data_IF_438054698530
#
_entry.id   IF_438054698530
#
_cell.length_a   1.000
_cell.length_b   1.000
_cell.length_c   1.000
_cell.angle_alpha   90.00
_cell.angle_beta   90.00
_cell.angle_gamma   90.00
#
_symmetry.space_group_name_H-M   'P 1'
#
loop_
_entity.id
_entity.type
_entity.pdbx_description
1 polymer ?
#
# COMPACT_ATOMS: atom_id res chain seq x y z
N UNK A 1 24.09 7.78 -10.39
CA UNK A 1 23.47 7.79 -9.38
C UNK A 1 22.85 8.97 -8.24
N UNK A 2 23.20 10.07 -8.62
CA UNK A 2 22.17 10.71 -8.00
C UNK A 2 21.40 11.79 -8.92
N UNK A 3 21.08 11.28 -10.33
CA UNK A 3 19.76 11.56 -10.94
C UNK A 3 18.75 10.59 -10.64
N UNK A 4 18.99 9.30 -10.09
CA UNK A 4 17.41 8.25 -10.30
C UNK A 4 17.13 8.58 -9.02
N UNK A 5 17.93 9.14 -7.98
CA UNK A 5 17.58 9.60 -6.16
C UNK A 5 16.45 10.87 -6.48
N UNK A 6 16.86 11.64 -7.67
CA UNK A 6 15.86 13.05 -7.36
C UNK A 6 14.61 12.72 -8.42
N UNK A 7 14.76 11.70 -9.35
CA UNK A 7 13.50 11.16 -9.75
C UNK A 7 12.27 10.26 -8.99
N UNK A 8 13.18 9.61 -8.35
CA UNK A 8 12.08 9.17 -7.20
C UNK A 8 11.52 10.50 -6.27
N UNK A 9 12.31 11.15 -5.48
CA UNK A 9 11.80 12.13 -4.91
C UNK A 9 10.52 13.40 -5.88
N UNK A 10 11.18 13.38 -7.22
CA UNK A 10 9.77 13.67 -7.61
C UNK A 10 8.65 13.27 -7.75
N UNK A 11 9.01 11.98 -7.61
CA UNK A 11 7.58 11.15 -7.96
C UNK A 11 6.92 11.55 -6.68
N UNK A 12 7.56 11.35 -5.26
CA UNK A 12 6.59 11.17 -4.06
C UNK A 12 5.83 12.82 -3.98
N UNK A 13 6.50 13.62 -4.64
CA UNK A 13 5.46 15.26 -4.64
C UNK A 13 4.45 15.03 -5.62
N UNK A 14 5.09 13.88 -6.87
CA UNK A 14 3.86 14.45 -7.84
C UNK A 14 3.13 13.79 -7.87
N UNK A 15 3.05 12.24 -7.34
CA UNK A 15 2.10 11.55 -6.80
C UNK A 15 1.38 11.95 -5.60
N UNK A 16 0.97 12.88 -4.91
CA UNK A 16 0.55 13.54 -3.64
C UNK A 16 -1.44 14.03 -4.72
N UNK A 17 -1.05 14.98 -5.66
CA UNK A 17 -2.43 14.82 -5.91
C UNK A 17 -3.37 13.45 -6.54
N UNK A 18 -2.74 12.53 -6.47
CA UNK A 18 -3.46 11.05 -6.51
C UNK A 18 -3.66 10.44 -5.20
N UNK A 19 -3.05 10.78 -3.98
CA UNK A 19 -3.54 10.68 -2.76
C UNK A 19 -4.74 11.27 -2.50
N UNK A 20 -4.36 12.43 -2.29
CA UNK A 20 -5.51 13.17 -2.24
C UNK A 20 -6.93 13.23 -2.86
N UNK A 21 -6.93 12.72 -4.03
CA UNK A 21 -7.42 12.33 -5.09
C UNK A 21 -8.80 10.84 -4.68
N UNK A 22 -7.82 10.02 -3.61
CA UNK A 22 -7.92 8.69 -3.79
C UNK A 22 -8.85 9.26 -2.18
N UNK A 23 -8.49 9.80 -1.38
CA UNK A 23 -8.75 10.55 -0.09
C UNK A 23 -10.09 11.14 -0.50
N UNK A 24 -10.11 11.83 -1.40
CA UNK A 24 -11.64 12.55 -1.84
C UNK A 24 -12.73 11.39 -2.37
N UNK A 25 -12.17 10.48 -3.01
CA UNK A 25 -12.92 9.68 -3.17
C UNK A 25 -13.49 8.52 -2.40
N UNK A 26 -12.51 8.66 -1.48
CA UNK A 26 -12.93 7.67 -0.03
C UNK A 26 -13.95 8.51 0.53
N UNK A 27 -13.75 9.63 0.71
CA UNK A 27 -14.58 10.39 1.74
C UNK A 27 -16.22 10.25 1.12
N UNK A 28 -16.56 10.55 0.12
CA UNK A 28 -17.71 10.59 -1.08
C UNK A 28 -18.14 9.35 -0.97
N UNK A 29 -17.75 8.16 -0.66
CA UNK A 29 -18.08 6.78 -0.48
C UNK A 29 -18.49 5.98 0.74
N UNK A 30 -17.97 7.32 1.82
CA UNK A 30 -18.35 6.89 3.22
C UNK A 30 -17.01 5.64 3.52
N UNK A 31 -15.77 5.51 2.77
CA UNK A 31 -14.74 4.56 2.89
C UNK A 31 -13.12 5.60 3.56
N UNK A 32 -13.06 5.19 4.95
CA UNK A 32 -12.04 5.73 5.83
C UNK A 32 -10.77 5.24 5.16
N UNK A 33 -9.82 6.03 4.51
CA UNK A 33 -8.73 5.72 3.81
C UNK A 33 -7.70 6.09 5.02
N UNK A 34 -6.69 5.51 5.21
CA UNK A 34 -5.60 6.09 5.95
C UNK A 34 -4.03 5.80 5.09
N UNK A 35 -3.27 7.08 5.31
CA UNK A 35 -2.18 7.29 4.18
C UNK A 35 -1.21 6.51 5.21
N UNK A 36 -0.01 5.92 4.65
CA UNK A 36 1.32 5.32 4.91
C UNK A 36 2.26 4.95 3.88
N UNK A 37 3.26 4.66 4.72
CA UNK A 37 4.38 4.21 3.79
C UNK A 37 4.70 2.51 3.57
N UNK A 38 4.75 1.74 2.30
CA UNK A 38 4.40 0.47 2.32
C UNK A 38 6.02 0.38 2.17
N UNK A 39 6.02 -0.87 2.68
CA UNK A 39 7.77 -1.41 2.63
C UNK A 39 7.66 -2.91 1.59
N UNK A 40 7.96 -3.11 0.87
CA UNK A 40 7.86 -4.52 0.20
C UNK A 40 9.10 -5.22 0.37
N UNK A 41 8.64 -6.43 1.08
CA UNK A 41 10.11 -7.86 1.25
C UNK A 41 9.72 -8.43 0.33
N UNK A 42 10.89 -9.74 0.02
CA UNK A 42 10.78 -10.43 -1.00
C UNK A 42 10.34 -11.90 -0.93
N UNK A 43 9.69 -12.22 0.42
CA UNK A 43 8.89 -13.06 0.92
C UNK A 43 9.84 -14.22 0.28
N UNK A 44 9.10 -15.73 0.57
CA UNK A 44 7.85 -16.11 0.18
C UNK A 44 7.26 -16.32 1.62
N UNK A 45 8.03 -16.32 2.89
CA UNK A 45 7.79 -16.66 4.42
C UNK A 45 6.54 -15.29 4.40
N UNK A 46 6.20 -14.81 5.60
CA UNK A 46 5.94 -13.58 6.22
C UNK A 46 6.90 -13.15 6.55
N UNK A 47 6.62 -12.38 7.46
CA UNK A 47 7.90 -11.50 8.40
C UNK A 47 8.19 -12.14 9.69
N UNK A 48 9.15 -11.85 10.37
CA UNK A 48 9.70 -12.11 11.55
C UNK A 48 9.17 -11.07 12.50
N UNK A 49 8.94 -11.20 13.54
CA UNK A 49 8.56 -9.90 14.47
C UNK A 49 10.27 -9.63 14.32
N UNK A 50 11.32 -9.09 14.02
CA UNK A 50 12.94 -8.61 13.84
C UNK A 50 12.26 -7.92 12.64
N UNK A 51 12.02 -8.49 11.36
CA UNK A 51 11.78 -7.89 10.22
C UNK A 51 10.75 -6.79 10.48
N UNK A 52 9.54 -7.19 11.10
CA UNK A 52 8.39 -6.08 11.21
C UNK A 52 9.05 -5.11 12.05
N UNK A 53 10.01 -5.03 13.31
CA UNK A 53 10.51 -4.61 13.89
C UNK A 53 11.53 -3.21 13.27
N UNK A 54 12.35 -3.72 12.11
CA UNK A 54 13.15 -3.44 11.50
C UNK A 54 12.18 -2.32 10.68
N UNK A 55 11.30 -2.80 9.87
CA UNK A 55 10.80 -2.07 9.01
C UNK A 55 9.82 -0.60 9.53
N UNK A 56 9.28 -1.00 10.85
CA UNK A 56 9.14 -0.11 11.83
C UNK A 56 10.09 1.28 11.86
N UNK A 57 11.08 0.72 12.30
CA UNK A 57 12.56 1.68 12.40
C UNK A 57 12.95 2.65 11.00
N UNK A 58 12.84 1.86 10.03
CA UNK A 58 12.70 2.40 8.47
C UNK A 58 11.54 3.42 8.70
N UNK A 59 10.38 3.49 9.29
CA UNK A 59 9.31 3.86 8.99
C UNK A 59 8.38 3.75 8.24
N UNK A 60 8.22 2.29 8.33
CA UNK A 60 7.25 1.99 7.66
C UNK A 60 5.63 1.46 8.10
N UNK A 61 4.66 1.98 7.88
CA UNK A 61 2.97 1.81 8.34
C UNK A 61 2.75 0.24 7.70
N UNK A 62 2.85 -0.14 6.97
CA UNK A 62 2.28 -1.44 6.13
C UNK A 62 3.67 -2.44 5.35
N UNK A 63 3.25 -3.40 5.33
CA UNK A 63 4.33 -4.23 5.01
C UNK A 63 3.91 -5.71 4.42
N UNK A 64 4.35 -5.85 3.00
CA UNK A 64 4.24 -6.78 1.93
C UNK A 64 4.94 -7.56 0.94
N UNK A 65 4.47 -8.31 0.04
CA UNK A 65 5.62 -8.67 -1.44
C UNK A 65 5.30 -8.37 -2.12
N UNK A 66 4.36 -7.30 -2.83
CA UNK A 66 4.17 -6.69 -4.03
C UNK A 66 3.78 -5.28 -4.02
N UNK A 67 3.19 -4.51 -5.13
CA UNK A 67 3.36 -2.83 -4.95
C UNK A 67 4.49 -2.57 -5.27
N UNK A 68 5.66 -2.57 -5.01
CA UNK A 68 6.67 -1.41 -4.87
C UNK A 68 7.27 -2.12 -6.17
N UNK A 69 7.95 -3.81 -6.87
CA UNK A 69 8.31 -3.85 -8.10
C UNK A 69 7.52 -3.04 -8.83
N UNK A 70 6.09 -3.47 -8.80
CA UNK A 70 5.26 -2.55 -9.82
C UNK A 70 5.22 -1.17 -9.80
N UNK A 71 5.39 -0.16 -8.91
CA UNK A 71 5.15 1.29 -8.73
C UNK A 71 6.28 1.87 -9.14
N UNK A 72 7.87 0.93 -8.90
CA UNK A 72 9.07 1.24 -9.80
C UNK A 72 9.38 0.85 -11.05
N UNK A 73 8.52 -0.30 -11.82
CA UNK A 73 8.73 -0.32 -13.35
C UNK A 73 7.44 0.49 -13.89
N UNK A 74 5.84 0.90 -13.62
CA UNK A 74 5.38 1.73 -13.96
C UNK A 74 6.20 3.09 -13.68
N UNK A 75 6.70 3.51 -12.56
CA UNK A 75 7.27 4.73 -12.73
C UNK A 75 8.15 4.96 -13.84
N UNK A 76 9.34 4.31 -13.79
CA UNK A 76 9.97 4.35 -15.01
C UNK A 76 9.70 4.07 -16.18
N UNK A 77 8.44 3.36 -16.83
CA UNK A 77 7.60 3.83 -17.64
C UNK A 77 7.12 4.84 -17.88
N UNK A 78 6.91 6.12 -17.12
CA UNK A 78 6.63 7.62 -17.00
C UNK A 78 4.83 7.43 -16.30
N UNK A 79 4.96 6.50 -16.26
CA UNK A 79 3.17 6.02 -16.30
C UNK A 79 2.88 6.72 -14.51
N UNK A 80 1.65 7.23 -14.12
CA UNK A 80 1.07 8.17 -12.63
C UNK A 80 0.88 6.65 -12.27
N UNK A 81 1.59 6.45 -10.75
CA UNK A 81 1.48 5.85 -9.93
C UNK A 81 0.75 6.09 -8.87
N UNK A 82 -0.88 5.13 -8.28
CA UNK A 82 -1.52 5.66 -6.56
C UNK A 82 -1.46 3.73 -6.25
N UNK A 83 -0.63 3.58 -5.16
CA UNK A 83 -0.86 2.32 -4.49
C UNK A 83 -1.79 2.45 -3.31
N UNK A 84 -2.66 1.35 -3.84
CA UNK A 84 -3.96 1.26 -2.63
C UNK A 84 -3.95 -0.24 -1.56
N UNK A 85 -3.69 -0.45 -0.71
CA UNK A 85 -3.43 -1.51 -0.05
C UNK A 85 -4.24 -2.17 0.93
N UNK A 86 -5.15 -3.07 1.10
CA UNK A 86 -6.23 -3.98 1.48
C UNK A 86 -5.16 -4.38 2.32
N UNK A 87 -5.28 -3.63 3.64
CA UNK A 87 -4.77 -4.68 5.53
C UNK A 87 -5.68 -5.36 5.69
N UNK A 88 -4.95 -6.82 5.76
CA UNK A 88 -6.00 -8.15 5.83
C UNK A 88 -5.45 -8.62 7.27
N UNK A 89 -4.33 -8.04 8.25
CA UNK A 89 -3.93 -8.78 9.31
C UNK A 89 -3.25 -7.52 9.81
N UNK A 90 -2.68 -7.93 11.09
CA UNK A 90 -1.32 -7.02 12.16
C UNK A 90 0.01 -8.08 11.76
N UNK A 91 0.89 -7.59 11.76
CA UNK A 91 1.99 -8.12 11.49
C UNK A 91 2.55 -9.10 12.38
N UNK A 92 3.44 -9.96 12.38
CA UNK A 92 3.71 -10.92 12.73
C UNK A 92 4.81 -9.86 14.31
N UNK A 93 4.29 -10.38 15.86
CA UNK A 93 4.90 -9.55 16.87
C UNK A 93 3.46 -8.17 16.85
N UNK A 94 2.98 -7.70 16.44
CA UNK A 94 2.28 -6.64 16.82
C UNK A 94 0.96 -6.88 17.10
N UNK A 95 0.56 -8.34 17.12
CA UNK A 95 -0.56 -8.53 17.85
C UNK A 95 -0.40 -10.15 18.13
N UNK A 96 -0.83 -10.47 19.09
CA UNK A 96 -0.52 -11.71 19.81
C UNK A 96 -1.67 -12.62 19.15
N UNK A 97 -2.67 -12.82 17.72
CA UNK A 97 -2.90 -13.49 16.85
C UNK A 97 -2.45 -14.31 16.00
N UNK A 98 -2.04 -15.64 15.67
CA UNK A 98 -1.65 -16.39 14.93
C UNK A 98 -2.04 -16.32 13.42
N UNK A 99 -0.94 -15.30 12.85
CA UNK A 99 -1.31 -15.41 11.49
C UNK A 99 -2.00 -16.35 10.32
N UNK A 100 -2.62 -16.54 9.40
CA UNK A 100 -3.41 -17.22 8.75
C UNK A 100 -3.11 -17.01 7.31
N UNK A 101 -3.12 -17.99 6.25
CA UNK A 101 -3.42 -17.24 5.34
C UNK A 101 -4.76 -17.47 5.13
N UNK A 102 -5.49 -18.15 5.16
CA UNK A 102 -7.21 -18.14 5.57
C UNK A 102 -7.41 -17.01 5.98
N UNK A 103 -6.78 -15.89 7.30
CA UNK A 103 -7.56 -14.87 7.46
C UNK A 103 -7.67 -13.66 6.22
N UNK A 104 -6.11 -13.52 5.61
CA UNK A 104 -5.92 -12.85 4.55
C UNK A 104 -6.93 -12.87 3.80
N UNK A 105 -7.55 -14.22 2.96
CA UNK A 105 -8.45 -14.18 2.05
C UNK A 105 -10.04 -13.94 2.57
N UNK A 106 -10.49 -13.75 3.61
CA UNK A 106 -11.32 -13.64 4.45
C UNK A 106 -11.55 -12.68 4.17
N UNK A 107 -10.42 -11.59 4.92
CA UNK A 107 -10.47 -10.23 5.13
C UNK A 107 -10.58 -9.63 3.83
N UNK A 108 -9.75 -10.02 2.92
CA UNK A 108 -9.85 -9.54 1.23
C UNK A 108 -10.97 -10.02 0.57
N UNK A 109 -11.84 -10.70 0.91
CA UNK A 109 -13.07 -11.02 0.54
C UNK A 109 -14.06 -10.26 1.19
N UNK A 110 -13.87 -9.95 2.39
CA UNK A 110 -14.82 -8.63 3.14
C UNK A 110 -14.73 -6.99 2.25
N UNK A 111 -13.74 -7.21 2.05
CA UNK A 111 -12.96 -5.33 1.70
C UNK A 111 -13.57 -5.18 0.07
N UNK A 112 -13.54 -6.29 -0.70
CA UNK A 112 -13.83 -6.38 -2.26
C UNK A 112 -14.59 -5.55 -2.49
N UNK A 113 -15.73 -5.37 -2.21
CA UNK A 113 -17.29 -4.41 -3.07
C UNK A 113 -16.70 -3.26 -2.56
N UNK A 114 -16.25 -2.93 -1.50
CA UNK A 114 -15.64 -1.01 -0.90
C UNK A 114 -14.39 -1.21 -1.74
N UNK A 115 -13.43 -2.29 -2.02
CA UNK A 115 -11.76 -1.73 -2.83
C UNK A 115 -13.03 -1.29 -4.29
N UNK A 116 -13.76 -1.98 -5.11
CA UNK A 116 -13.87 -2.02 -6.09
C UNK A 116 -14.71 -0.74 -6.66
N UNK A 117 -15.62 -0.22 -5.50
CA UNK A 117 -16.32 1.12 -5.52
C UNK A 117 -15.53 2.20 -5.37
N UNK A 118 -14.54 1.66 -4.63
CA UNK A 118 -13.24 2.70 -4.37
C UNK A 118 -12.24 3.30 -5.68
N UNK A 119 -12.19 2.21 -6.49
CA UNK A 119 -11.00 2.07 -7.35
C UNK A 119 -12.17 2.95 -8.47
N UNK A 120 -12.88 2.61 -8.58
CA UNK A 120 -13.91 2.83 -9.58
C UNK A 120 -14.19 4.35 -9.64
N UNK A 121 -14.38 4.99 -8.06
CA UNK A 121 -14.52 6.13 -8.16
C UNK A 121 -13.33 7.30 -8.28
N UNK A 122 -12.19 6.43 -8.10
CA UNK A 122 -10.64 7.25 -8.64
C UNK A 122 -10.33 7.53 -9.85
N UNK A 123 -11.29 6.00 -10.67
CA UNK A 123 -11.06 6.39 -11.94
C UNK A 123 -11.59 7.63 -12.53
N UNK A 124 -13.31 7.93 -12.17
CA UNK A 124 -14.18 8.93 -12.67
C UNK A 124 -13.56 10.38 -12.21
N UNK A 125 -12.61 10.47 -11.56
CA UNK A 125 -12.16 11.52 -10.90
C UNK A 125 -10.64 12.27 -11.77
N UNK A 126 -10.07 11.53 -12.21
CA UNK A 126 -9.39 11.41 -12.67
C UNK A 126 -9.16 11.93 -14.72
#
# INVERSE_FOLDING_TARGET
LHLLSRRQRQMCIRDREYVELAEKAGKKLGIDLQKGVYIALTGPSYETPAEVKMARILGADAVGMSTVPEAIIASWAGMKVIGLSCICNSAAGVSTVVLSHADVIEAAGAAKEKFKKLVKEIIREL
#
